data_IF_622816355034
#
_entry.id   IF_622816355034
#
_cell.length_a   1.000
_cell.length_b   1.000
_cell.length_c   1.000
_cell.angle_alpha   90.00
_cell.angle_beta   90.00
_cell.angle_gamma   90.00
#
_symmetry.space_group_name_H-M   'P 1'
#
loop_
_entity.id
_entity.type
_entity.pdbx_description
1 polymer ?
#
# COMPACT_ATOMS: atom_id res chain seq x y z
N UNK A 1 -1.74 6.56 -16.60
CA UNK A 1 -1.14 5.90 -15.83
C UNK A 1 -2.98 5.77 -14.94
N UNK A 2 -4.01 5.03 -15.06
CA UNK A 2 -5.31 4.62 -14.31
C UNK A 2 -4.85 4.02 -13.10
N UNK A 3 -4.54 4.66 -11.97
CA UNK A 3 -4.39 4.27 -10.69
C UNK A 3 -6.17 3.57 -10.80
N UNK A 4 -6.22 2.33 -10.66
CA UNK A 4 -7.63 1.59 -10.38
C UNK A 4 -8.29 1.89 -9.89
N UNK A 5 -9.45 2.57 -9.93
CA UNK A 5 -10.53 3.83 -8.83
C UNK A 5 -10.69 2.57 -7.57
N UNK A 6 -11.05 1.25 -8.02
CA UNK A 6 -10.93 0.25 -7.07
C UNK A 6 -10.31 -0.16 -5.72
N UNK A 7 -8.84 0.76 -6.33
CA UNK A 7 -7.74 0.84 -5.32
C UNK A 7 -8.26 2.10 -4.23
N UNK A 8 -8.30 3.02 -4.90
CA UNK A 8 -8.83 4.17 -4.04
C UNK A 8 -9.81 4.37 -3.05
N UNK A 9 -10.75 3.43 -3.75
CA UNK A 9 -12.17 3.56 -3.04
C UNK A 9 -12.15 2.32 -2.24
N UNK A 10 -10.53 1.53 -1.78
CA UNK A 10 -10.46 0.50 -0.96
C UNK A 10 -10.71 0.68 0.56
N UNK A 11 -11.60 0.46 1.47
CA UNK A 11 -11.55 0.48 2.72
C UNK A 11 -9.76 0.67 3.66
N UNK A 12 -8.90 -0.33 2.89
CA UNK A 12 -7.35 -0.45 3.32
C UNK A 12 -6.82 0.46 2.33
N UNK A 13 -7.04 1.89 1.51
CA UNK A 13 -6.43 2.29 0.72
C UNK A 13 -5.52 3.09 1.55
N UNK A 14 -4.02 3.24 1.21
CA UNK A 14 -3.01 3.98 1.85
C UNK A 14 -2.30 4.80 0.71
N UNK A 15 -2.03 5.60 0.64
CA UNK A 15 -0.76 6.30 -0.42
C UNK A 15 0.22 6.04 -0.28
N UNK A 16 0.63 5.88 0.88
CA UNK A 16 2.15 5.44 1.00
C UNK A 16 2.39 3.98 1.09
N UNK A 17 1.26 2.70 1.27
CA UNK A 17 1.23 1.51 1.19
C UNK A 17 1.39 1.19 -0.14
N UNK A 18 0.69 1.85 -0.83
CA UNK A 18 0.11 2.04 -2.32
C UNK A 18 1.83 2.25 -3.18
N UNK A 19 2.30 3.37 -2.83
CA UNK A 19 3.65 3.67 -3.31
C UNK A 19 4.74 2.74 -2.89
N UNK A 20 5.14 1.79 -1.60
CA UNK A 20 5.63 1.32 -1.59
C UNK A 20 5.59 -0.29 -2.02
N UNK A 21 4.43 -0.55 -2.26
CA UNK A 21 4.19 -1.86 -3.58
C UNK A 21 4.39 -1.63 -4.63
N UNK A 22 3.77 -0.17 -5.13
CA UNK A 22 4.19 -0.17 -6.39
C UNK A 22 5.85 -0.11 -6.90
N UNK A 23 6.46 0.76 -5.99
CA UNK A 23 8.20 0.82 -6.04
C UNK A 23 8.76 -0.72 -5.19
N UNK A 24 8.26 -1.65 -5.68
CA UNK A 24 8.81 -2.82 -5.04
C UNK A 24 8.71 -3.76 -6.82
N UNK A 25 7.57 -3.41 -7.57
CA UNK A 25 7.11 -3.44 -8.66
C UNK A 25 5.78 -4.81 -8.74
N UNK A 26 4.78 -4.72 -7.39
CA UNK A 26 3.91 -4.60 -7.64
C UNK A 26 2.79 -4.20 -8.23
N UNK A 27 1.89 -5.11 -8.86
CA UNK A 27 0.97 -4.78 -10.03
C UNK A 27 -0.61 -4.14 -9.00
N UNK A 28 -1.44 -3.18 -9.48
CA UNK A 28 -2.31 -2.68 -8.85
C UNK A 28 -3.31 -4.10 -8.70
N UNK A 29 -3.19 -4.68 -9.46
CA UNK A 29 -4.63 -6.47 -8.69
C UNK A 29 -3.81 -7.44 -8.06
N UNK A 30 -2.40 -6.99 -7.81
CA UNK A 30 -1.63 -7.66 -6.72
C UNK A 30 -2.29 -7.33 -5.33
N UNK A 31 -1.99 -5.79 -5.37
CA UNK A 31 -2.04 -4.98 -4.27
C UNK A 31 -3.52 -4.69 -3.86
N UNK A 32 -4.49 -4.89 -4.64
CA UNK A 32 -5.94 -5.30 -4.64
C UNK A 32 -6.11 -6.57 -3.42
N UNK A 33 -5.62 -8.13 -4.11
CA UNK A 33 -5.55 -8.89 -3.94
C UNK A 33 -5.31 -9.17 -1.85
N UNK A 34 -4.01 -8.13 -1.76
CA UNK A 34 -3.42 -8.09 -0.45
C UNK A 34 -4.38 -7.44 0.28
N UNK A 35 -4.75 -6.24 -0.28
CA UNK A 35 -5.62 -5.40 0.43
C UNK A 35 -7.01 -6.15 0.79
N UNK A 36 -7.49 -6.69 0.19
CA UNK A 36 -8.78 -7.59 0.32
C UNK A 36 -8.53 -8.47 1.31
N UNK A 37 -7.48 -9.26 0.89
CA UNK A 37 -7.31 -10.39 2.22
C UNK A 37 -7.11 -9.73 3.54
N UNK A 38 -6.41 -8.51 4.09
CA UNK A 38 -5.86 -7.86 5.27
C UNK A 38 -7.23 -7.49 5.55
N UNK A 39 -8.06 -7.09 4.64
CA UNK A 39 -9.61 -6.28 4.98
C UNK A 39 -10.10 -8.04 5.80
N UNK A 40 -10.31 -8.64 5.26
CA UNK A 40 -10.64 -10.39 5.75
C UNK A 40 -10.37 -10.64 6.83
N UNK A 41 -8.96 -10.52 7.29
CA UNK A 41 -8.42 -10.88 8.17
C UNK A 41 -8.42 -10.18 9.35
N UNK A 42 -9.33 -8.74 8.92
CA UNK A 42 -9.30 -7.56 10.10
C UNK A 42 -8.43 -7.05 10.43
N UNK A 43 -6.95 -7.46 9.66
CA UNK A 43 -5.74 -6.43 9.46
C UNK A 43 -6.23 -4.87 8.58
N UNK A 44 -6.70 -4.15 9.25
CA UNK A 44 -6.36 -2.83 8.95
C UNK A 44 -5.35 -2.44 8.04
N UNK A 45 -5.66 -1.11 7.62
CA UNK A 45 -4.56 -0.53 6.32
C UNK A 45 -3.09 -0.58 7.22
N UNK A 46 -2.67 -1.22 6.38
CA UNK A 46 -0.38 -0.60 7.19
C UNK A 46 -0.35 0.55 7.24
N UNK A 47 -0.81 1.80 8.47
CA UNK A 47 -0.79 2.62 7.86
C UNK A 47 0.95 3.59 8.06
N UNK A 48 1.92 2.54 8.08
CA UNK A 48 3.24 3.30 8.05
C UNK A 48 3.56 4.07 9.03
N UNK A 49 2.51 4.26 10.45
CA UNK A 49 2.67 5.27 11.30
C UNK A 49 4.17 4.80 12.04
N UNK A 50 4.52 3.75 12.62
CA UNK A 50 6.06 3.77 13.01
C UNK A 50 7.35 4.39 12.44
N UNK A 51 8.02 5.09 13.01
CA UNK A 51 9.17 5.44 12.60
C UNK A 51 9.90 4.27 11.32
N UNK A 52 10.61 2.96 12.00
CA UNK A 52 11.08 2.15 11.39
C UNK A 52 10.28 1.45 10.01
N UNK A 53 8.76 1.62 9.81
CA UNK A 53 8.33 1.99 8.79
C UNK A 53 8.12 3.02 8.07
N UNK A 54 8.43 4.20 8.51
CA UNK A 54 8.26 5.61 7.53
C UNK A 54 10.14 5.49 6.90
N UNK A 55 10.78 4.72 7.46
CA UNK A 55 12.29 5.07 6.98
C UNK A 55 11.81 4.10 6.07
N UNK A 56 11.64 2.99 6.03
CA UNK A 56 11.92 1.44 5.40
C UNK A 56 10.67 1.87 3.97
N UNK A 57 9.63 2.63 4.10
CA UNK A 57 9.25 3.39 2.80
C UNK A 57 9.79 4.14 2.13
N UNK A 58 10.58 5.59 2.60
CA UNK A 58 11.55 6.37 2.13
C UNK A 58 12.56 5.32 1.01
N UNK A 59 13.24 4.65 2.10
CA UNK A 59 14.17 3.47 1.29
C UNK A 59 13.70 2.97 -0.10
N UNK A 60 12.50 2.41 -0.10
CA UNK A 60 12.09 1.63 -1.04
C UNK A 60 11.31 2.92 -2.15
N UNK A 61 10.91 3.59 -1.55
CA UNK A 61 9.94 4.38 -2.31
C UNK A 61 10.81 5.87 -3.06
N UNK A 62 12.01 6.06 -2.59
CA UNK A 62 13.35 7.07 -2.54
C UNK A 62 12.65 8.38 -2.21
N UNK A 63 11.54 8.26 -1.77
CA UNK A 63 11.14 9.91 -0.99
C UNK A 63 12.24 10.09 -0.10
N UNK A 64 12.79 11.16 0.09
CA UNK A 64 13.80 12.14 0.90
C UNK A 64 13.46 13.23 1.18
#
# INVERSE_FOLDING_TARGET
MQTNDALQQHANYDADDYAYLTAKGWTDAEILARWNAEAKSGTGPCRWQTDSARSKLAAVTGRR
#
